data_IF_199902131823
#
_entry.id   IF_199902131823
#
_cell.length_a   1.000
_cell.length_b   1.000
_cell.length_c   1.000
_cell.angle_alpha   90.00
_cell.angle_beta   90.00
_cell.angle_gamma   90.00
#
_symmetry.space_group_name_H-M   'P 1'
#
loop_
_entity.id
_entity.type
_entity.pdbx_description
1 polymer ?
#
# COMPACT_ATOMS: atom_id res chain seq x y z
N UNK A 1 28.56 37.18 -18.21
CA UNK A 1 27.87 36.14 -17.43
C UNK A 1 26.64 36.41 -17.41
N UNK A 2 25.56 35.57 -17.61
CA UNK A 2 24.41 35.86 -17.02
C UNK A 2 24.00 35.04 -16.07
N UNK A 3 23.77 35.42 -14.55
CA UNK A 3 23.12 34.78 -13.85
C UNK A 3 21.41 35.06 -13.83
N UNK A 4 21.45 33.57 -14.32
CA UNK A 4 19.88 33.34 -14.44
C UNK A 4 19.15 33.41 -12.93
N UNK A 5 17.94 34.01 -12.67
CA UNK A 5 17.39 34.23 -11.88
C UNK A 5 16.26 32.84 -12.25
N UNK A 6 16.38 31.61 -11.28
CA UNK A 6 15.04 30.76 -11.37
C UNK A 6 14.59 30.49 -10.26
N UNK A 7 13.74 31.78 -9.50
CA UNK A 7 12.97 31.37 -8.22
C UNK A 7 11.61 30.84 -8.99
N UNK A 8 11.46 29.50 -9.18
CA UNK A 8 10.50 28.58 -8.92
C UNK A 8 9.52 28.83 -7.87
N UNK A 9 8.73 30.11 -7.62
CA UNK A 9 7.87 29.99 -7.11
C UNK A 9 6.89 28.46 -6.65
N UNK A 10 7.50 27.41 -5.45
CA UNK A 10 7.22 26.26 -5.33
C UNK A 10 6.17 27.24 -4.73
N UNK A 11 4.73 26.28 -5.35
CA UNK A 11 3.38 26.48 -5.08
C UNK A 11 3.13 25.67 -3.08
N UNK A 12 3.46 26.43 -2.50
CA UNK A 12 2.99 25.91 -1.21
C UNK A 12 1.63 25.84 -1.42
N UNK A 13 1.34 24.60 -1.41
CA UNK A 13 0.28 23.59 -0.33
C UNK A 13 0.81 23.58 1.36
N UNK A 14 -0.27 23.60 2.23
CA UNK A 14 -0.09 23.34 3.30
C UNK A 14 0.90 22.42 3.67
N UNK A 15 1.93 22.98 4.06
CA UNK A 15 3.01 21.96 4.54
C UNK A 15 2.25 20.84 5.46
N UNK A 16 2.24 19.45 4.49
CA UNK A 16 1.18 18.60 5.55
C UNK A 16 2.41 18.02 6.42
N UNK A 17 1.95 17.57 7.62
CA UNK A 17 3.36 17.27 8.85
C UNK A 17 2.76 15.38 8.47
N UNK A 18 3.86 14.87 9.11
CA UNK A 18 3.94 13.14 8.98
C UNK A 18 2.48 13.05 10.29
N UNK A 19 2.44 13.71 11.11
CA UNK A 19 1.01 13.33 12.07
C UNK A 19 -0.44 13.68 11.35
N UNK A 20 -0.38 14.17 10.20
CA UNK A 20 -1.41 13.69 9.85
C UNK A 20 -1.74 13.03 8.93
N UNK A 21 -0.38 12.14 8.71
CA UNK A 21 -0.55 10.82 7.92
C UNK A 21 -0.31 9.60 9.03
N UNK A 22 -0.52 10.00 10.44
CA UNK A 22 -0.16 8.94 11.77
C UNK A 22 1.54 8.22 11.46
N UNK A 23 2.42 8.86 10.92
CA UNK A 23 3.30 8.75 10.83
C UNK A 23 3.85 9.39 12.14
N UNK A 24 4.19 8.51 13.61
CA UNK A 24 4.88 8.47 14.59
C UNK A 24 5.64 7.60 15.41
N UNK A 25 4.91 7.42 16.11
CA UNK A 25 5.28 6.24 17.52
C UNK A 25 5.16 4.58 16.75
N UNK A 26 4.01 4.65 16.40
CA UNK A 26 3.55 3.21 15.83
C UNK A 26 4.10 3.42 14.05
N UNK A 27 4.62 3.65 14.10
CA UNK A 27 4.63 4.26 12.47
C UNK A 27 5.75 5.11 12.57
N UNK A 28 7.25 4.73 12.36
CA UNK A 28 7.69 5.62 12.82
C UNK A 28 8.32 5.77 11.17
N UNK A 29 9.23 7.34 10.98
CA UNK A 29 10.06 7.70 9.88
C UNK A 29 10.85 6.77 9.75
N UNK A 30 11.93 6.21 8.79
CA UNK A 30 12.93 6.06 8.89
C UNK A 30 14.04 6.13 7.29
N UNK A 31 15.35 5.46 6.82
CA UNK A 31 15.78 5.47 6.42
C UNK A 31 15.44 4.58 4.60
N UNK A 32 14.76 4.73 4.14
CA UNK A 32 14.58 3.87 2.40
C UNK A 32 12.98 3.47 2.96
N UNK A 33 12.05 4.35 3.87
CA UNK A 33 10.83 3.90 4.19
C UNK A 33 10.41 3.74 3.24
N UNK A 34 9.93 4.42 2.17
CA UNK A 34 9.01 4.44 0.53
C UNK A 34 10.14 3.07 -0.28
N UNK A 35 11.21 3.23 -0.14
CA UNK A 35 11.99 1.99 -0.94
C UNK A 35 11.47 0.34 -0.19
N UNK A 36 11.62 0.49 1.36
CA UNK A 36 10.56 -0.45 1.96
C UNK A 36 9.22 -0.96 1.36
N UNK A 37 8.62 0.13 1.27
CA UNK A 37 7.04 -0.13 0.70
C UNK A 37 7.21 -0.27 -0.50
N UNK A 38 7.58 0.18 -1.19
CA UNK A 38 8.17 -0.36 -2.77
C UNK A 38 8.40 -1.84 -3.22
N UNK A 39 9.01 -2.45 -2.44
CA UNK A 39 9.71 -3.79 -2.05
C UNK A 39 8.50 -4.62 -1.83
N UNK A 40 7.56 -4.82 -1.04
CA UNK A 40 6.82 -5.26 -0.37
C UNK A 40 5.23 -5.36 -1.20
N UNK A 41 4.99 -4.20 -1.62
CA UNK A 41 3.61 -3.47 -2.19
C UNK A 41 4.02 -4.03 -3.84
N UNK A 42 4.94 -4.14 -4.57
CA UNK A 42 5.67 -4.50 -5.44
C UNK A 42 5.77 -6.02 -5.80
N UNK A 43 5.96 -6.69 -4.99
CA UNK A 43 5.73 -8.09 -4.63
C UNK A 43 4.23 -8.42 -4.85
N UNK A 44 3.68 -7.88 -4.11
CA UNK A 44 1.65 -8.55 -3.61
C UNK A 44 1.55 -8.19 -5.21
N UNK A 45 1.44 -6.80 -5.93
CA UNK A 45 1.54 -6.98 -7.20
C UNK A 45 1.68 -7.63 -8.64
N UNK A 46 2.88 -7.99 -8.40
CA UNK A 46 3.73 -8.39 -8.79
C UNK A 46 3.10 -10.14 -9.48
N UNK A 47 2.83 -10.41 -8.07
CA UNK A 47 2.64 -11.79 -7.37
C UNK A 47 0.58 -12.53 -8.25
N UNK A 48 -0.25 -10.88 -7.99
CA UNK A 48 -1.15 -10.69 -8.55
C UNK A 48 -1.46 -11.25 -9.93
N UNK A 49 -0.23 -10.17 -10.98
CA UNK A 49 -0.44 -10.34 -12.07
C UNK A 49 0.13 -11.64 -12.53
N UNK A 50 1.00 -12.27 -12.36
CA UNK A 50 1.74 -14.05 -12.24
C UNK A 50 -0.15 -14.78 -12.25
N UNK A 51 -0.73 -15.10 -11.49
CA UNK A 51 -1.80 -15.48 -11.47
C UNK A 51 -2.97 -15.25 -12.16
N UNK A 52 -3.09 -13.95 -12.64
CA UNK A 52 -4.27 -13.25 -13.64
C UNK A 52 -3.30 -13.80 -15.17
N UNK A 53 -2.14 -13.69 -15.21
CA UNK A 53 -1.54 -14.57 -16.20
C UNK A 53 -1.33 -15.94 -16.41
N UNK A 54 -2.21 -16.78 -15.45
CA UNK A 54 -2.47 -18.00 -15.57
C UNK A 54 -0.59 -18.53 -14.96
N UNK A 55 0.47 -17.76 -15.38
CA UNK A 55 2.02 -18.07 -15.05
C UNK A 55 2.25 -19.08 -13.50
N UNK A 56 1.61 -19.28 -13.06
CA UNK A 56 1.43 -19.57 -11.41
C UNK A 56 0.21 -20.00 -10.73
N UNK A 57 0.21 -21.26 -10.35
CA UNK A 57 -1.20 -21.79 -9.68
C UNK A 57 -0.87 -21.14 -8.54
N UNK A 58 -0.06 -20.71 -7.55
CA UNK A 58 0.51 -20.44 -6.44
C UNK A 58 1.80 -19.65 -6.09
N UNK A 59 1.76 -18.07 -5.52
CA UNK A 59 2.53 -17.55 -4.96
C UNK A 59 2.56 -17.05 -4.15
N UNK A 60 4.18 -16.77 -3.75
CA UNK A 60 4.47 -16.17 -2.33
C UNK A 60 5.72 -15.03 -2.04
N UNK A 61 4.58 -14.14 -1.74
CA UNK A 61 5.14 -12.53 -1.09
C UNK A 61 5.65 -12.92 0.20
N UNK A 62 6.40 -13.16 1.20
CA UNK A 62 6.65 -12.99 2.46
C UNK A 62 6.43 -11.84 3.03
N UNK A 63 7.38 -10.47 2.05
CA UNK A 63 7.73 -9.71 2.42
C UNK A 63 5.94 -8.44 2.38
N UNK A 64 4.82 -8.89 1.76
CA UNK A 64 3.55 -8.31 2.23
C UNK A 64 2.93 -8.68 3.44
N UNK A 65 1.54 -8.44 3.26
CA UNK A 65 0.24 -8.93 4.13
C UNK A 65 -0.19 -7.78 5.57
N UNK A 66 0.46 -6.40 4.80
CA UNK A 66 0.52 -5.43 6.16
C UNK A 66 -0.93 -4.55 5.44
N UNK A 67 -1.63 -5.64 6.70
CA UNK A 67 -3.15 -5.42 6.62
C UNK A 67 -3.86 -4.12 7.24
N UNK A 68 -3.07 -3.59 8.33
CA UNK A 68 -3.77 -2.35 9.29
C UNK A 68 -3.94 -0.96 8.20
N UNK A 69 -3.22 -0.84 6.86
CA UNK A 69 -2.74 0.14 6.49
C UNK A 69 -4.16 1.30 6.09
N UNK A 70 -4.93 2.25 6.27
CA UNK A 70 -5.86 3.04 6.09
C UNK A 70 -5.47 3.59 4.71
N UNK A 71 -6.81 4.08 4.18
CA UNK A 71 -6.58 4.90 2.87
C UNK A 71 -5.79 5.90 2.94
N UNK A 72 -5.57 7.13 4.04
CA UNK A 72 -5.05 8.43 4.08
C UNK A 72 -4.33 8.36 5.40
N UNK A 73 -4.33 6.96 6.13
CA UNK A 73 -2.59 6.87 7.02
C UNK A 73 -2.51 5.52 7.34
N UNK A 74 -1.28 5.70 8.03
CA UNK A 74 -0.45 4.33 7.93
C UNK A 74 -0.77 3.70 9.94
N UNK A 75 -0.84 2.74 10.13
CA UNK A 75 -1.47 1.94 11.28
C UNK A 75 -0.89 0.87 11.53
N UNK A 76 -0.35 0.32 12.47
CA UNK A 76 -0.34 -0.84 12.79
C UNK A 76 1.27 -1.52 12.23
N UNK A 77 2.16 -0.48 12.07
CA UNK A 77 3.36 -0.92 11.18
C UNK A 77 3.47 -0.80 10.16
N UNK A 78 1.79 -0.69 9.82
CA UNK A 78 1.18 -0.71 7.75
C UNK A 78 1.20 0.78 7.35
N UNK A 79 2.21 0.98 6.13
CA UNK A 79 2.24 2.05 5.63
C UNK A 79 1.25 2.43 3.93
N UNK A 80 1.42 1.12 3.94
CA UNK A 80 0.95 0.68 2.08
C UNK A 80 0.22 -0.19 2.25
N UNK A 81 -1.04 -0.01 1.76
CA UNK A 81 -1.60 -1.60 2.11
C UNK A 81 -1.95 -2.23 0.63
N UNK A 82 -0.83 -3.13 1.12
CA UNK A 82 -0.35 -4.18 -0.68
C UNK A 82 -1.05 -5.45 -0.62
N UNK A 83 -2.23 -5.84 -0.04
CA UNK A 83 -3.47 -6.88 0.36
C UNK A 83 -4.43 -5.53 -1.07
N UNK A 84 -4.75 -4.78 -0.11
CA UNK A 84 -5.57 -3.99 -1.33
C UNK A 84 -5.29 -4.02 -2.91
N UNK A 85 -3.83 -3.55 -2.52
CA UNK A 85 -3.46 -3.54 -4.27
C UNK A 85 -3.65 -4.84 -5.02
N UNK A 86 -3.02 -5.74 -4.50
CA UNK A 86 -3.37 -7.16 -4.90
C UNK A 86 -4.98 -7.59 -5.34
N UNK A 87 -5.59 -7.51 -4.47
CA UNK A 87 -6.62 -7.87 -4.37
C UNK A 87 -7.48 -6.72 -5.81
N UNK A 88 -7.33 -5.86 -5.52
CA UNK A 88 -7.70 -5.27 -6.99
C UNK A 88 -6.78 -5.47 -8.56
N UNK A 89 -5.74 -5.54 -8.27
CA UNK A 89 -5.48 -6.12 -9.85
C UNK A 89 -5.99 -7.74 -10.15
N UNK A 90 -6.12 -8.27 -8.98
CA UNK A 90 -6.82 -9.56 -9.49
C UNK A 90 -8.38 -9.40 -9.69
N UNK A 91 -9.02 -8.00 -8.92
CA UNK A 91 -10.14 -7.91 -9.50
C UNK A 91 -10.54 -7.45 -11.22
N UNK A 92 -9.38 -7.53 -11.50
CA UNK A 92 -9.12 -7.06 -13.35
C UNK A 92 -9.46 -8.39 -14.14
N UNK A 93 -9.49 -9.46 -13.65
CA UNK A 93 -9.98 -10.83 -13.82
C UNK A 93 -10.74 -11.61 -13.19
N UNK A 94 -10.71 -11.14 -11.95
CA UNK A 94 -12.16 -12.44 -10.96
C UNK A 94 -12.81 -11.56 -10.76
N UNK A 95 -14.10 -12.15 -11.58
CA UNK A 95 -15.72 -11.85 -10.66
C UNK A 95 -15.52 -11.19 -9.66
N UNK A 96 -15.04 -12.32 -8.93
CA UNK A 96 -15.25 -12.92 -7.23
C UNK A 96 -13.45 -12.89 -6.19
N UNK A 97 -13.27 -12.40 -5.00
CA UNK A 97 -12.04 -12.79 -4.23
C UNK A 97 -12.37 -12.91 -3.36
N UNK A 98 -11.44 -14.00 -2.79
CA UNK A 98 -11.63 -14.42 -1.40
C UNK A 98 -10.61 -13.85 -0.59
N UNK A 99 -10.55 -13.11 -0.01
CA UNK A 99 -9.22 -13.40 1.30
C UNK A 99 -9.46 -13.51 2.53
N UNK A 100 -8.29 -14.57 2.79
CA UNK A 100 -8.46 -15.32 3.99
C UNK A 100 -7.09 -14.56 4.97
N UNK A 101 -7.33 -13.58 6.22
CA UNK A 101 -6.37 -13.41 7.13
C UNK A 101 -6.21 -14.43 8.67
N UNK A 102 -5.33 -14.95 8.90
CA UNK A 102 -5.15 -15.69 10.13
C UNK A 102 -4.06 -15.40 10.93
N UNK A 103 -3.86 -13.81 10.56
CA UNK A 103 -2.96 -12.89 11.55
C UNK A 103 -4.02 -12.95 12.91
N UNK A 104 -2.86 -12.67 14.00
CA UNK A 104 -3.53 -12.38 15.62
C UNK A 104 -4.49 -11.40 15.53
N UNK A 105 -4.44 -10.38 14.46
CA UNK A 105 -4.47 -8.87 14.70
C UNK A 105 -5.59 -8.98 13.20
N UNK A 106 -6.88 -8.14 13.60
CA UNK A 106 -7.73 -7.61 12.80
C UNK A 106 -7.41 -7.49 11.99
N UNK A 107 -7.62 -7.66 10.39
CA UNK A 107 -7.40 -7.37 9.15
C UNK A 107 -8.64 -5.85 8.72
N UNK A 108 -8.30 -5.04 9.84
CA UNK A 108 -9.77 -3.61 9.60
C UNK A 108 -9.19 -2.92 8.02
N UNK A 109 -7.80 -2.88 7.96
CA UNK A 109 -7.10 -2.08 6.63
C UNK A 109 -8.02 -2.57 5.25
N UNK A 110 -8.06 -4.16 4.94
CA UNK A 110 -8.79 -5.21 4.10
C UNK A 110 -9.90 -4.76 4.10
N UNK A 111 -10.05 -5.09 5.22
CA UNK A 111 -11.97 -5.19 5.50
C UNK A 111 -12.90 -3.40 5.10
N UNK A 112 -12.27 -2.92 5.60
CA UNK A 112 -12.69 -1.20 5.31
C UNK A 112 -12.55 -1.19 3.71
N UNK A 113 -11.36 -1.49 2.91
CA UNK A 113 -11.50 -0.83 1.58
C UNK A 113 -12.13 -2.04 1.21
N UNK A 114 -13.20 -3.16 1.29
CA UNK A 114 -13.91 -3.85 0.99
C UNK A 114 -15.30 -3.94 1.24
N UNK A 115 -15.48 -3.28 2.29
CA UNK A 115 -16.89 -3.45 2.94
C UNK A 115 -17.93 -3.33 2.61
N UNK A 116 -18.00 -2.28 1.44
CA UNK A 116 -19.51 -2.33 0.51
C UNK A 116 -19.19 -2.84 -0.87
N UNK A 117 -18.58 -3.87 -0.96
CA UNK A 117 -18.42 -4.62 -2.08
C UNK A 117 -18.98 -6.42 -1.72
N UNK A 118 -19.36 -6.73 -3.15
CA UNK A 118 -19.98 -8.09 -3.24
C UNK A 118 -18.93 -9.08 -4.17
N UNK A 119 -17.62 -8.43 -4.89
CA UNK A 119 -16.76 -8.92 -5.73
C UNK A 119 -15.40 -9.69 -4.79
#
# INVERSE_FOLDING_TARGET
MLKAKLSKEMHTSPTMQPSDYNLGEDCPVFENLFEFCQIYAGGTIDTARRLNNQLCDIVINWAGGLHHTKKCEAFGFCYISDMVLGILELLKYHARVLYIDIDVDHSDGVEEAFYFTDR
#
